data_IF_850749326865
#
_entry.id   IF_850749326865
#
_cell.length_a   1.000
_cell.length_b   1.000
_cell.length_c   1.000
_cell.angle_alpha   90.00
_cell.angle_beta   90.00
_cell.angle_gamma   90.00
#
_symmetry.space_group_name_H-M   'P 1'
#
loop_
_entity.id
_entity.type
_entity.pdbx_description
1 polymer ?
#
# COMPACT_ATOMS: atom_id res chain seq x y z
N UNK A 1 -12.64 -49.29 10.04
CA UNK A 1 -12.29 -48.21 9.50
C UNK A 1 -11.27 -47.36 9.92
N UNK A 2 -10.25 -47.34 10.30
CA UNK A 2 -9.77 -46.34 11.13
C UNK A 2 -9.41 -44.94 10.34
N UNK A 3 -10.08 -44.15 11.11
CA UNK A 3 -9.71 -42.71 10.30
C UNK A 3 -7.72 -42.34 10.52
N UNK A 4 -7.13 -42.20 9.69
CA UNK A 4 -5.71 -41.62 9.98
C UNK A 4 -6.06 -40.45 10.79
N UNK A 5 -5.40 -40.32 12.08
CA UNK A 5 -5.29 -38.89 12.58
C UNK A 5 -4.16 -38.14 11.80
N UNK A 6 -5.04 -37.27 11.07
CA UNK A 6 -4.41 -36.47 10.45
C UNK A 6 -3.43 -35.77 11.09
N UNK A 7 -2.17 -35.14 10.54
CA UNK A 7 -0.76 -34.42 11.21
C UNK A 7 -1.77 -33.15 12.02
N UNK A 8 -1.78 -33.21 13.35
CA UNK A 8 -2.63 -32.30 13.63
C UNK A 8 -1.59 -30.78 14.04
N UNK A 9 -0.94 -29.95 12.94
CA UNK A 9 -0.53 -29.23 13.31
C UNK A 9 -1.14 -27.96 13.97
N UNK A 10 -0.86 -27.70 14.70
CA UNK A 10 -1.39 -26.13 15.34
C UNK A 10 -0.66 -25.47 15.02
N UNK A 11 -0.79 -24.05 15.49
CA UNK A 11 -0.48 -22.53 15.57
C UNK A 11 -0.26 -22.20 16.90
N UNK A 12 0.73 -21.04 17.21
CA UNK A 12 0.82 -21.10 18.50
C UNK A 12 -0.08 -20.37 19.04
N UNK A 13 -0.04 -20.07 20.45
CA UNK A 13 -1.60 -18.90 20.90
C UNK A 13 -1.01 -17.79 20.73
N UNK A 14 -2.05 -16.84 20.05
CA UNK A 14 -1.95 -15.82 19.55
C UNK A 14 -1.49 -14.89 18.52
N UNK A 15 -1.28 -16.38 17.44
CA UNK A 15 -1.07 -16.10 15.98
C UNK A 15 -2.45 -15.17 15.43
N UNK A 16 -2.35 -14.80 14.60
CA UNK A 16 -3.08 -13.61 13.96
C UNK A 16 -3.41 -14.19 12.32
N UNK A 17 -4.86 -14.57 12.13
CA UNK A 17 -5.32 -14.54 11.34
C UNK A 17 -5.84 -13.79 10.45
N UNK A 18 -5.81 -13.30 8.88
CA UNK A 18 -6.01 -11.85 8.57
C UNK A 18 -5.78 -11.81 7.04
N UNK A 19 -6.34 -11.19 6.36
CA UNK A 19 -6.34 -11.00 5.06
C UNK A 19 -5.77 -9.19 4.53
N UNK A 20 -5.20 -9.70 3.35
CA UNK A 20 -3.92 -8.12 2.57
C UNK A 20 -4.78 -7.88 1.42
N UNK A 21 -4.96 -6.31 1.19
CA UNK A 21 -5.27 -5.90 -0.06
C UNK A 21 -4.35 -4.97 -0.50
N UNK A 22 -4.55 -4.20 -1.46
CA UNK A 22 -3.76 -2.86 -1.92
C UNK A 22 -5.16 -1.61 -2.31
N UNK A 23 -4.78 -0.24 -2.38
CA UNK A 23 -5.58 0.73 -2.42
C UNK A 23 -5.73 1.10 -3.97
N UNK A 24 -4.80 0.97 -5.14
CA UNK A 24 -5.44 1.16 -6.06
C UNK A 24 -6.06 -0.39 -6.83
N UNK A 25 -5.66 -1.48 -6.51
CA UNK A 25 -6.24 -2.73 -6.53
C UNK A 25 -7.79 -3.00 -6.33
N UNK A 26 -8.69 -2.04 -4.89
CA UNK A 26 -9.77 -2.61 -4.76
C UNK A 26 -10.21 -1.18 -4.78
N UNK A 27 -9.85 0.14 -4.36
CA UNK A 27 -10.53 1.41 -3.94
C UNK A 27 -11.51 1.55 -4.82
N UNK A 28 -11.43 1.26 -6.39
CA UNK A 28 -11.68 2.43 -7.64
C UNK A 28 -11.81 4.18 -7.21
N UNK A 29 -12.86 4.55 -7.63
CA UNK A 29 -13.50 5.96 -7.50
C UNK A 29 -12.06 6.83 -8.11
N UNK A 30 -11.36 6.31 -8.51
CA UNK A 30 -10.51 7.64 -9.26
C UNK A 30 -10.38 9.12 -9.38
N UNK A 31 -11.57 9.44 -9.77
CA UNK A 31 -11.74 10.98 -9.56
C UNK A 31 -12.42 11.35 -8.44
N UNK A 32 -12.71 10.95 -7.25
CA UNK A 32 -13.59 11.03 -6.45
C UNK A 32 -12.81 11.69 -5.46
N UNK A 33 -13.36 12.80 -4.37
CA UNK A 33 -12.56 13.06 -3.30
C UNK A 33 -11.13 13.64 -3.19
N UNK A 34 -11.18 14.57 -4.69
CA UNK A 34 -9.80 15.22 -5.23
C UNK A 34 -8.66 14.30 -4.60
N UNK A 35 -8.69 12.62 -5.36
CA UNK A 35 -7.52 12.20 -5.60
C UNK A 35 -7.30 12.57 -7.10
N UNK A 36 -5.77 12.50 -7.00
CA UNK A 36 -4.74 12.63 -7.79
C UNK A 36 -4.48 11.03 -8.95
N UNK A 37 -3.82 11.33 -9.84
CA UNK A 37 -3.48 10.23 -10.63
C UNK A 37 -2.58 10.00 -10.27
N UNK A 38 -2.17 8.68 -10.26
CA UNK A 38 -1.25 7.67 -9.93
C UNK A 38 -0.80 7.46 -10.91
N UNK A 39 0.64 6.87 -11.49
CA UNK A 39 1.37 5.92 -12.30
C UNK A 39 0.78 4.59 -12.71
N UNK A 40 -0.53 4.38 -11.74
CA UNK A 40 -1.15 2.82 -12.44
C UNK A 40 -1.94 3.60 -12.85
N UNK A 41 -3.01 4.70 -12.64
CA UNK A 41 -3.85 5.35 -13.45
C UNK A 41 -3.28 5.42 -15.36
N UNK A 42 -1.87 6.06 -15.44
CA UNK A 42 -1.28 6.61 -16.52
C UNK A 42 -1.25 5.24 -17.41
N UNK A 43 -0.46 4.03 -16.70
CA UNK A 43 0.04 2.65 -17.48
C UNK A 43 -1.14 1.81 -17.78
N UNK A 44 -2.45 1.74 -17.07
CA UNK A 44 -3.62 1.01 -17.09
C UNK A 44 -4.28 1.57 -18.47
N UNK A 45 -4.32 2.87 -18.47
CA UNK A 45 -5.02 3.33 -19.77
C UNK A 45 -4.05 3.48 -20.96
N UNK A 46 -2.54 3.32 -20.76
CA UNK A 46 -2.06 2.90 -21.90
C UNK A 46 -1.84 1.56 -22.89
N UNK A 47 -2.43 1.26 -24.32
CA UNK A 47 -2.49 0.15 -24.82
C UNK A 47 -1.55 -0.69 -24.57
N UNK A 48 -1.88 -2.18 -24.19
CA UNK A 48 -1.46 -3.41 -24.27
C UNK A 48 -0.35 -3.59 -23.26
N UNK A 49 -0.56 -2.21 -22.19
CA UNK A 49 0.60 -2.47 -20.61
C UNK A 49 -0.58 -3.81 -19.45
N UNK A 50 -2.01 -3.71 -20.10
CA UNK A 50 -2.28 -4.29 -18.91
C UNK A 50 -3.05 -5.48 -19.59
N UNK A 51 -3.76 -6.34 -19.69
CA UNK A 51 -4.40 -7.52 -19.83
C UNK A 51 -5.68 -7.01 -20.35
N UNK A 52 -6.35 -6.97 -21.81
CA UNK A 52 -7.65 -6.44 -21.88
C UNK A 52 -8.40 -4.55 -22.31
N UNK A 53 -7.08 -4.13 -21.69
CA UNK A 53 -7.15 -2.76 -21.64
C UNK A 53 -7.72 -2.37 -20.02
N UNK A 54 -7.75 -3.53 -18.80
CA UNK A 54 -8.01 -3.70 -17.61
C UNK A 54 -7.55 -2.26 -16.79
N UNK A 55 -8.49 -1.40 -16.31
CA UNK A 55 -8.10 -0.39 -15.37
C UNK A 55 -8.51 -0.46 -13.70
N UNK A 56 -7.68 0.23 -12.87
CA UNK A 56 -8.36 0.62 -11.52
C UNK A 56 -9.58 1.27 -11.00
N UNK A 57 -10.27 2.03 -12.11
CA UNK A 57 -11.31 2.90 -11.83
C UNK A 57 -12.64 3.01 -11.20
N UNK A 58 -12.23 1.52 -11.83
CA UNK A 58 -14.00 1.13 -10.18
C UNK A 58 -13.55 0.04 -9.65
N UNK A 59 -12.47 -0.95 -10.28
CA UNK A 59 -11.59 -2.28 -9.35
C UNK A 59 -13.26 -2.87 -8.42
N UNK A 60 -13.06 -2.73 -7.30
CA UNK A 60 -14.19 -4.00 -6.05
C UNK A 60 -14.90 -2.67 -5.98
N UNK A 61 -14.65 -1.27 -6.01
CA UNK A 61 -15.35 -0.31 -5.66
C UNK A 61 -15.21 0.05 -4.07
N UNK A 62 -14.24 -1.03 -3.41
CA UNK A 62 -14.43 -0.44 -2.02
C UNK A 62 -14.21 0.79 -1.31
N UNK A 63 -13.84 1.93 -2.13
CA UNK A 63 -13.99 3.46 -1.67
C UNK A 63 -15.16 3.53 -1.06
N UNK A 64 -16.42 3.06 -1.86
CA UNK A 64 -18.16 3.01 -1.19
C UNK A 64 -18.48 1.98 -0.85
N UNK A 65 -17.78 1.13 -0.78
CA UNK A 65 -18.39 -0.12 0.22
C UNK A 65 -17.40 -0.68 1.10
N UNK A 66 -16.67 -0.32 1.80
CA UNK A 66 -15.77 -0.59 2.84
C UNK A 66 -16.44 -1.03 3.42
N UNK A 67 -17.46 -0.49 4.12
CA UNK A 67 -18.38 -1.31 5.40
C UNK A 67 -18.45 -2.56 5.23
N UNK A 68 -19.72 -3.17 4.07
CA UNK A 68 -19.60 -4.03 3.90
C UNK A 68 -18.53 -5.13 3.88
N UNK A 69 -17.54 -4.65 2.91
CA UNK A 69 -16.23 -5.64 3.08
C UNK A 69 -15.42 -6.17 4.53
N UNK A 70 -16.10 -4.91 5.71
CA UNK A 70 -15.64 -4.67 7.02
C UNK A 70 -16.57 -5.86 7.58
N UNK A 71 -18.21 -6.21 7.66
CA UNK A 71 -18.62 -6.66 7.74
C UNK A 71 -18.46 -8.24 7.43
N UNK A 72 -17.80 -8.45 6.07
CA UNK A 72 -17.98 -9.73 5.46
C UNK A 72 -16.37 -10.26 6.45
N UNK A 73 -15.42 -9.29 6.33
CA UNK A 73 -13.86 -9.80 7.28
C UNK A 73 -14.57 -10.15 8.30
N UNK A 74 -15.39 -9.33 9.67
CA UNK A 74 -16.53 -10.13 10.42
C UNK A 74 -17.04 -11.10 10.61
N UNK A 75 -17.57 -11.53 9.85
CA UNK A 75 -17.89 -12.92 9.70
C UNK A 75 -17.22 -14.06 9.31
N UNK A 76 -15.83 -13.40 8.54
CA UNK A 76 -14.60 -14.65 8.19
C UNK A 76 -14.01 -15.03 9.76
N UNK A 77 -14.35 -13.94 10.70
CA UNK A 77 -13.53 -14.20 12.22
C UNK A 77 -12.10 -13.63 11.86
N UNK A 78 -11.35 -12.84 11.08
CA UNK A 78 -10.23 -12.14 10.74
C UNK A 78 -10.06 -11.70 11.89
N UNK A 79 -8.86 -11.50 12.24
CA UNK A 79 -8.20 -10.95 13.71
C UNK A 79 -7.68 -9.41 13.47
N UNK A 80 -6.73 -9.41 11.78
CA UNK A 80 -6.22 -8.97 10.99
C UNK A 80 -6.80 -8.17 10.10
N UNK A 81 -6.79 -7.15 9.39
CA UNK A 81 -6.59 -6.48 8.08
C UNK A 81 -5.54 -5.91 7.74
N UNK A 82 -4.70 -6.05 6.70
CA UNK A 82 -3.78 -5.42 5.84
C UNK A 82 -4.16 -4.68 4.60
N UNK A 83 -4.22 -2.94 4.85
CA UNK A 83 -4.35 -2.50 3.44
C UNK A 83 -3.35 -1.32 3.06
N UNK A 84 -3.55 -0.70 2.38
CA UNK A 84 -2.44 0.24 1.46
C UNK A 84 -3.33 1.55 1.66
N UNK A 85 -2.54 2.27 2.17
CA UNK A 85 -2.89 4.39 1.84
C UNK A 85 -2.75 4.46 0.48
N UNK A 86 -3.45 4.95 -0.18
CA UNK A 86 -3.18 5.85 -1.37
C UNK A 86 -2.65 6.96 -1.20
N UNK A 87 -1.32 7.21 -1.80
CA UNK A 87 -0.47 8.28 -1.29
C UNK A 87 -1.43 9.79 -2.40
N UNK A 88 -1.85 8.99 -3.45
CA UNK A 88 -2.61 10.19 -4.68
C UNK A 88 -3.83 10.68 -3.95
N UNK A 89 -4.63 10.12 -3.14
CA UNK A 89 -5.34 10.62 -1.78
C UNK A 89 -5.10 11.65 -1.10
N UNK A 90 -3.98 11.31 -0.75
CA UNK A 90 -3.80 12.33 0.69
C UNK A 90 -3.10 13.55 0.29
N UNK A 91 -1.96 13.51 -0.95
CA UNK A 91 -1.27 13.99 -1.36
C UNK A 91 -1.30 14.22 -2.67
N UNK A 92 -2.41 14.77 -3.94
CA UNK A 92 -2.75 14.44 -4.38
C UNK A 92 -1.50 14.77 -5.83
N UNK A 93 -0.62 15.40 -5.51
CA UNK A 93 0.67 15.87 -6.50
C UNK A 93 1.58 15.78 -6.14
N UNK A 94 1.44 14.55 -4.93
CA UNK A 94 2.61 13.81 -4.19
C UNK A 94 3.14 14.57 -3.10
N UNK A 95 3.37 15.85 -3.44
CA UNK A 95 4.08 17.22 -2.64
C UNK A 95 2.99 18.03 -2.59
N UNK A 96 2.84 18.87 -1.56
CA UNK A 96 1.95 20.17 -0.93
C UNK A 96 0.65 20.19 -0.15
N UNK A 97 -0.14 20.58 -0.32
CA UNK A 97 -1.21 20.37 0.27
C UNK A 97 -1.97 18.97 0.90
N UNK A 98 -2.22 18.58 1.84
CA UNK A 98 -3.03 17.60 2.37
C UNK A 98 -4.28 18.08 1.99
N UNK A 99 -4.82 16.36 1.44
CA UNK A 99 -6.48 16.58 0.80
C UNK A 99 -6.98 15.87 1.87
N UNK A 100 -7.48 16.61 2.83
CA UNK A 100 -8.60 15.99 3.93
C UNK A 100 -9.49 14.76 3.57
N UNK A 101 -10.46 14.84 2.58
CA UNK A 101 -11.21 13.96 2.48
C UNK A 101 -10.67 12.65 1.89
N UNK A 102 -9.40 12.44 1.64
CA UNK A 102 -8.73 11.63 1.27
C UNK A 102 -8.33 11.00 2.90
N UNK A 103 -7.93 11.18 3.26
CA UNK A 103 -7.48 11.28 4.92
C UNK A 103 -8.89 10.39 5.76
N UNK A 104 -10.13 11.42 5.37
CA UNK A 104 -11.25 10.92 6.00
C UNK A 104 -11.72 9.45 5.38
N UNK A 105 -11.72 9.14 4.59
CA UNK A 105 -11.63 7.54 4.03
C UNK A 105 -11.01 6.59 4.68
N UNK A 106 -9.36 7.15 5.04
CA UNK A 106 -8.83 5.63 6.22
C UNK A 106 -9.24 5.13 7.51
N UNK A 107 -9.70 7.06 7.98
CA UNK A 107 -10.27 7.57 8.87
C UNK A 107 -11.17 6.38 9.50
N UNK A 108 -12.37 6.63 8.79
CA UNK A 108 -13.35 5.85 8.59
C UNK A 108 -13.26 4.52 8.62
N UNK A 109 -12.17 3.73 7.61
CA UNK A 109 -12.45 2.57 7.52
C UNK A 109 -11.50 1.94 8.64
N UNK A 110 -10.77 2.73 9.63
CA UNK A 110 -10.14 2.16 10.52
C UNK A 110 -10.84 2.13 11.58
N UNK A 111 -11.74 3.16 12.11
CA UNK A 111 -12.90 3.00 13.07
C UNK A 111 -13.81 1.86 12.48
N UNK A 112 -14.17 1.52 11.73
CA UNK A 112 -14.90 0.20 11.35
C UNK A 112 -14.38 -0.81 11.59
N UNK A 113 -12.96 -0.95 11.25
CA UNK A 113 -11.97 -2.29 11.87
C UNK A 113 -12.05 -2.40 12.86
N UNK A 114 -11.58 -1.89 13.74
CA UNK A 114 -11.49 -1.26 15.07
C UNK A 114 -12.93 -1.87 16.10
N UNK A 115 -14.23 -1.20 15.32
CA UNK A 115 -15.66 -1.61 15.82
C UNK A 115 -15.47 -2.87 16.00
N UNK A 116 -15.54 -3.32 14.59
CA UNK A 116 -15.45 -4.99 13.58
C UNK A 116 -14.31 -6.21 14.69
N UNK A 117 -13.64 -5.37 15.56
CA UNK A 117 -12.76 -6.12 16.56
C UNK A 117 -11.36 -6.90 16.00
N UNK A 118 -11.16 -5.55 14.84
CA UNK A 118 -9.98 -6.23 13.55
C UNK A 118 -8.76 -5.33 13.54
N UNK A 119 -7.57 -5.91 13.91
CA UNK A 119 -6.57 -4.90 13.77
C UNK A 119 -5.72 -4.08 12.90
N UNK A 120 -6.24 -2.97 12.51
CA UNK A 120 -5.39 -2.32 11.17
C UNK A 120 -4.14 -2.49 10.98
N UNK A 121 -4.06 -2.95 9.82
CA UNK A 121 -2.52 -3.03 9.61
C UNK A 121 -1.98 -2.23 8.11
N UNK A 122 -1.60 -0.95 8.12
CA UNK A 122 -1.45 -0.27 7.35
C UNK A 122 -0.14 -0.10 6.12
N UNK A 123 0.10 -0.30 5.24
CA UNK A 123 1.06 0.01 4.61
C UNK A 123 0.96 1.31 3.23
N UNK A 124 1.86 1.86 3.68
CA UNK A 124 2.16 3.30 3.28
C UNK A 124 2.30 3.40 1.59
N UNK A 125 3.27 2.77 1.35
CA UNK A 125 3.17 2.74 -0.10
C UNK A 125 3.21 0.92 -1.09
N UNK A 126 1.80 1.28 -1.60
CA UNK A 126 1.88 -0.05 -2.40
C UNK A 126 1.81 0.14 -3.83
N UNK A 127 3.06 1.14 -4.58
CA UNK A 127 3.05 1.06 -5.88
C UNK A 127 1.81 2.48 -6.92
N UNK A 128 1.21 2.87 -6.09
CA UNK A 128 0.24 3.69 -6.58
C UNK A 128 0.81 5.13 -5.95
N UNK A 129 2.32 5.28 -6.79
CA UNK A 129 2.83 6.96 -6.92
C UNK A 129 2.68 7.73 -7.34
N UNK A 130 1.77 9.41 -7.13
CA UNK A 130 1.31 9.76 -7.93
C UNK A 130 1.85 10.32 -8.98
N UNK A 131 1.40 10.48 -10.26
CA UNK A 131 1.90 10.74 -11.31
C UNK A 131 2.65 11.83 -11.67
N UNK A 132 2.64 13.03 -10.78
CA UNK A 132 3.08 14.31 -10.46
C UNK A 132 4.53 14.09 -10.29
N UNK A 133 4.36 13.32 -9.37
CA UNK A 133 6.11 12.85 -8.84
C UNK A 133 6.63 12.00 -9.59
N UNK A 134 6.10 10.89 -10.61
CA UNK A 134 6.73 10.20 -11.82
C UNK A 134 6.80 11.38 -13.18
N UNK A 135 6.08 12.28 -13.45
CA UNK A 135 6.48 13.19 -14.24
C UNK A 135 7.83 13.83 -14.02
N UNK A 136 8.32 13.57 -12.87
CA UNK A 136 9.37 14.24 -12.14
C UNK A 136 11.08 12.97 -11.29
N UNK A 137 10.90 12.30 -12.47
CA UNK A 137 11.36 10.95 -12.78
C UNK A 137 11.14 10.04 -11.59
N UNK A 138 10.10 10.19 -10.82
CA UNK A 138 9.60 8.96 -10.18
C UNK A 138 10.09 8.85 -8.75
N UNK A 139 10.30 7.34 -8.57
CA UNK A 139 11.30 6.59 -8.16
C UNK A 139 12.64 6.88 -7.90
N UNK A 140 13.31 7.10 -9.86
CA UNK A 140 14.69 7.72 -9.69
C UNK A 140 15.11 9.15 -8.78
N UNK A 141 14.16 9.97 -8.48
CA UNK A 141 14.29 10.83 -8.49
C UNK A 141 14.94 10.96 -6.85
N UNK A 142 16.06 11.37 -6.53
CA UNK A 142 16.64 11.46 -4.79
C UNK A 142 15.59 11.91 -4.18
N UNK A 143 14.77 12.96 -4.20
CA UNK A 143 14.01 13.99 -2.94
C UNK A 143 12.46 13.03 -3.01
N UNK A 144 12.31 11.84 -3.67
CA UNK A 144 11.08 11.00 -3.52
C UNK A 144 11.24 10.30 -2.26
N UNK A 145 12.12 10.80 -1.65
CA UNK A 145 12.36 10.15 -0.08
C UNK A 145 11.56 10.91 1.13
N UNK A 146 12.04 12.32 1.04
CA UNK A 146 11.68 13.62 2.04
C UNK A 146 10.04 13.63 1.25
N UNK A 147 9.43 13.61 -0.38
CA UNK A 147 8.31 13.21 -0.54
C UNK A 147 7.33 12.40 0.38
N UNK A 148 8.37 11.35 -0.09
CA UNK A 148 7.42 10.20 0.73
C UNK A 148 7.46 10.18 2.67
N UNK A 149 8.29 11.50 3.64
CA UNK A 149 8.46 11.50 4.29
C UNK A 149 6.95 12.29 5.16
N UNK A 150 7.38 13.37 4.44
CA UNK A 150 5.72 14.21 4.55
C UNK A 150 4.48 13.81 4.00
N UNK A 151 4.17 12.88 3.17
CA UNK A 151 3.11 11.75 3.44
C UNK A 151 3.10 10.79 4.20
N UNK A 152 3.92 9.97 4.72
CA UNK A 152 4.31 9.32 6.46
C UNK A 152 3.75 10.66 7.16
N UNK A 153 4.18 11.54 7.53
CA UNK A 153 3.51 12.24 8.27
C UNK A 153 1.70 12.79 8.56
N UNK A 154 1.77 13.43 7.52
CA UNK A 154 0.51 13.52 7.22
C UNK A 154 -0.40 12.16 7.74
N UNK A 155 -0.64 10.99 7.22
CA UNK A 155 -1.10 9.67 7.76
C UNK A 155 -0.84 9.35 9.48
N UNK A 156 0.31 9.57 9.60
CA UNK A 156 0.63 9.00 10.67
C UNK A 156 -0.04 10.03 12.14
N UNK A 157 0.02 11.04 11.46
CA UNK A 157 -0.89 12.38 12.59
C UNK A 157 -2.56 12.08 12.29
N UNK A 158 -3.02 11.68 11.42
CA UNK A 158 -4.09 11.23 10.88
C UNK A 158 -4.57 9.82 11.60
N UNK A 159 -3.91 9.16 11.66
CA UNK A 159 -4.23 7.53 12.41
C UNK A 159 -3.56 6.87 12.91
N UNK A 160 -2.10 7.36 13.90
CA UNK A 160 -1.33 7.47 14.67
C UNK A 160 -1.84 7.53 15.91
N UNK A 161 -2.43 7.36 16.29
CA UNK A 161 -3.29 7.43 17.35
C UNK A 161 -4.38 5.92 17.60
N UNK A 162 -4.43 5.38 16.83
CA UNK A 162 -5.35 4.01 16.61
C UNK A 162 -4.28 2.86 15.95
N UNK A 163 -3.47 3.08 14.90
CA UNK A 163 -2.84 2.27 13.73
C UNK A 163 -1.48 1.99 14.34
N UNK A 164 -1.14 1.06 15.09
CA UNK A 164 0.22 0.27 15.91
C UNK A 164 0.93 -0.59 14.97
N UNK A 165 0.27 -1.04 13.57
CA UNK A 165 0.97 -1.87 12.69
C UNK A 165 1.60 -1.18 11.24
N UNK A 166 2.53 -0.84 11.33
CA UNK A 166 2.97 -0.44 10.46
C UNK A 166 3.63 -0.97 8.77
N UNK A 167 3.34 -0.52 7.66
CA UNK A 167 4.64 -1.67 6.58
C UNK A 167 4.73 -0.28 5.78
N UNK A 168 6.22 0.05 5.84
CA UNK A 168 6.41 1.18 4.74
C UNK A 168 6.79 0.96 3.51
N UNK A 169 7.17 -0.26 2.73
CA UNK A 169 6.86 -0.31 1.47
C UNK A 169 6.78 -1.73 1.77
N UNK A 170 5.94 -1.77 0.80
CA UNK A 170 5.00 -3.29 0.02
C UNK A 170 6.43 -3.88 -1.56
N UNK A 171 7.27 -4.47 -1.38
CA UNK A 171 8.34 -5.11 -2.34
C UNK A 171 8.64 -4.38 -3.32
N UNK A 172 9.71 -3.85 -2.40
CA UNK A 172 10.92 -2.97 -3.11
C UNK A 172 11.37 -3.46 -4.73
N UNK A 173 11.42 -5.01 -4.71
CA UNK A 173 11.97 -5.41 -5.76
C UNK A 173 10.60 -5.46 -6.75
N UNK A 174 9.45 -5.04 -6.85
CA UNK A 174 8.22 -5.07 -7.84
C UNK A 174 7.86 -3.75 -8.30
N UNK A 175 8.21 -2.95 -7.25
CA UNK A 175 7.68 -1.27 -7.42
C UNK A 175 9.16 -1.09 -8.14
N UNK A 176 10.46 -1.51 -7.90
CA UNK A 176 11.94 -0.69 -8.86
C UNK A 176 12.06 -2.09 -9.68
N UNK A 177 12.37 -3.09 -9.64
CA UNK A 177 12.88 -3.83 -10.66
C UNK A 177 12.14 -4.00 -11.85
N UNK A 178 10.53 -4.72 -11.43
CA UNK A 178 9.36 -4.80 -12.29
C UNK A 178 9.01 -3.81 -13.42
N UNK A 179 9.24 -2.44 -12.21
CA UNK A 179 8.21 -1.38 -12.80
C UNK A 179 9.41 -0.52 -13.81
N UNK A 180 10.61 -0.39 -13.19
CA UNK A 180 11.75 0.60 -14.02
C UNK A 180 12.91 -0.29 -14.54
N UNK A 181 13.13 -1.54 -14.27
CA UNK A 181 13.87 -2.45 -15.38
C UNK A 181 13.07 -3.27 -16.61
N UNK A 182 11.71 -4.24 -16.31
CA UNK A 182 11.73 -4.83 -16.70
C UNK A 182 10.56 -4.01 -17.55
N UNK A 183 10.06 -3.18 -17.12
CA UNK A 183 8.85 -2.45 -17.75
C UNK A 183 7.61 -2.79 -17.64
N UNK A 184 7.42 -4.30 -16.99
CA UNK A 184 5.98 -4.86 -16.44
C UNK A 184 4.62 -3.95 -15.85
N UNK A 185 5.68 -3.75 -14.96
CA UNK A 185 4.40 -2.77 -14.36
C UNK A 185 4.82 -1.38 -13.91
N UNK A 186 3.64 -0.29 -13.79
CA UNK A 186 3.92 0.81 -13.51
C UNK A 186 5.50 1.61 -12.98
N UNK A 187 6.08 2.56 -13.53
CA UNK A 187 5.94 3.27 -14.96
C UNK A 187 6.06 2.40 -16.42
N UNK A 188 6.79 1.05 -16.16
CA UNK A 188 7.24 0.55 -17.81
C UNK A 188 7.81 0.96 -17.38
N UNK A 189 9.08 1.72 -17.67
CA UNK A 189 10.27 1.82 -17.90
C UNK A 189 11.14 0.57 -18.52
N UNK A 190 12.36 0.59 -19.23
CA UNK A 190 13.03 -0.82 -19.18
C UNK A 190 14.84 -0.53 -18.89
N UNK A 191 14.87 -0.16 -18.39
CA UNK A 191 16.06 0.55 -17.67
C UNK A 191 16.98 0.07 -16.70
N UNK A 192 17.77 -0.53 -16.58
CA UNK A 192 19.03 -1.37 -15.71
C UNK A 192 19.28 -0.20 -14.77
N UNK A 193 19.70 0.98 -15.06
CA UNK A 193 20.34 2.01 -14.33
C UNK A 193 19.21 2.69 -13.22
N UNK A 194 17.75 3.04 -13.93
CA UNK A 194 16.54 3.33 -13.29
C UNK A 194 16.29 2.35 -12.14
N UNK A 195 16.00 1.01 -12.79
CA UNK A 195 15.89 0.00 -11.72
C UNK A 195 16.43 -0.21 -10.09
N UNK A 196 17.88 0.12 -10.54
CA UNK A 196 18.84 0.05 -9.23
C UNK A 196 18.47 1.85 -8.61
N UNK A 197 18.49 2.81 -9.20
CA UNK A 197 18.17 3.96 -8.56
C UNK A 197 16.53 4.00 -7.88
N UNK A 198 15.92 3.42 -9.05
CA UNK A 198 15.07 3.29 -7.81
C UNK A 198 14.72 2.43 -6.98
N UNK A 199 15.44 0.99 -6.73
CA UNK A 199 15.59 0.20 -5.47
C UNK A 199 15.84 1.24 -4.09
N UNK A 200 17.26 1.74 -4.50
CA UNK A 200 17.80 2.43 -3.42
C UNK A 200 16.94 3.68 -2.57
N UNK A 201 15.90 4.25 -3.91
CA UNK A 201 15.66 4.71 -3.21
C UNK A 201 14.71 4.54 -2.37
N UNK A 202 13.65 3.54 -2.77
CA UNK A 202 12.76 2.67 -2.37
C UNK A 202 13.46 2.72 -0.72
N UNK A 203 14.70 1.87 -0.60
CA UNK A 203 15.07 1.74 1.16
C UNK A 203 15.21 2.80 1.69
N UNK A 204 16.06 4.17 1.14
CA UNK A 204 16.02 5.55 1.49
C UNK A 204 14.65 5.74 2.44
N UNK A 205 13.35 5.52 1.39
CA UNK A 205 12.32 5.71 1.89
C UNK A 205 11.37 5.05 3.00
N UNK A 206 11.91 3.54 2.73
CA UNK A 206 11.52 2.73 3.90
C UNK A 206 12.45 3.74 5.45
N UNK A 207 13.77 3.51 5.17
CA UNK A 207 14.16 4.46 6.47
C UNK A 207 13.61 5.36 6.67
N UNK A 208 13.27 6.54 6.38
CA UNK A 208 12.66 8.07 6.48
C UNK A 208 11.58 7.65 7.21
N UNK A 209 10.61 6.50 6.38
CA UNK A 209 9.40 6.08 6.90
C UNK A 209 9.12 5.56 8.03
N UNK A 210 10.21 4.54 8.91
CA UNK A 210 10.62 4.38 10.10
C UNK A 210 10.80 5.22 10.86
N UNK A 211 11.60 6.26 10.20
CA UNK A 211 11.70 7.13 11.52
C UNK A 211 10.80 8.47 12.10
N UNK A 212 9.92 8.89 10.88
CA UNK A 212 8.78 9.05 11.05
C UNK A 212 7.67 8.44 12.23
N UNK A 213 7.50 7.29 11.44
CA UNK A 213 6.28 6.05 12.75
C UNK A 213 6.85 6.35 13.80
N UNK A 214 8.21 6.03 14.21
CA UNK A 214 8.98 6.35 15.56
C UNK A 214 9.06 7.52 16.16
N UNK A 215 9.02 8.36 15.81
CA UNK A 215 8.65 9.94 15.98
C UNK A 215 7.37 10.15 16.45
N UNK A 216 6.62 9.97 15.50
CA UNK A 216 4.85 10.14 15.60
C UNK A 216 3.96 9.03 16.32
N UNK A 217 4.45 8.29 16.50
CA UNK A 217 3.14 7.10 16.86
C UNK A 217 4.28 6.13 18.08
N UNK A 218 3.76 6.65 19.51
CA UNK A 218 3.85 5.40 20.45
C UNK A 218 3.81 4.26 20.11
N UNK A 219 4.58 3.47 20.70
CA UNK A 219 4.12 2.20 20.83
C UNK A 219 4.63 1.76 19.01
N UNK A 220 5.03 1.63 18.52
CA UNK A 220 4.31 1.40 16.71
C UNK A 220 5.44 0.19 16.46
N UNK A 221 5.05 -1.00 15.91
CA UNK A 221 5.61 -1.69 15.40
C UNK A 221 5.71 -1.34 13.77
N UNK A 222 6.94 -0.76 13.17
CA UNK A 222 7.28 -0.94 11.85
C UNK A 222 8.03 -1.64 10.99
N UNK A 223 7.70 -1.81 10.14
CA UNK A 223 9.02 -2.68 8.95
C UNK A 223 8.51 -3.01 7.87
N UNK A 224 8.79 -3.51 6.57
CA UNK A 224 8.96 -3.40 5.75
C UNK A 224 8.46 -5.03 5.16
N UNK A 225 7.56 -4.92 3.55
CA UNK A 225 7.80 -6.13 3.36
C UNK A 225 8.57 -6.62 2.23
N UNK A 226 8.87 -8.12 1.80
CA UNK A 226 10.16 -8.32 1.33
C UNK A 226 9.27 -9.71 0.28
N UNK A 227 9.14 -9.49 -1.21
CA UNK A 227 8.97 -10.67 -2.02
C UNK A 227 10.28 -11.36 -2.24
N UNK A 228 10.20 -12.55 -1.32
CA UNK A 228 11.34 -13.51 -1.29
C UNK A 228 10.77 -14.78 -2.42
N UNK A 229 11.77 -14.56 -3.13
CA UNK A 229 11.71 -16.07 -3.96
C UNK A 229 12.68 -16.50 -3.60
N UNK A 230 12.66 -18.20 -3.45
CA UNK A 230 13.59 -19.07 -2.64
C UNK A 230 14.58 -19.59 -3.80
N UNK A 231 15.33 -19.54 -4.43
CA UNK A 231 16.59 -20.34 -5.38
C UNK A 231 17.08 -21.55 -4.96
N UNK A 232 16.48 -22.79 -4.79
CA UNK A 232 17.69 -23.44 -4.81
C UNK A 232 18.56 -24.60 -5.74
N UNK A 233 19.50 -24.18 -5.71
CA UNK A 233 20.64 -24.46 -6.13
C UNK A 233 21.03 -26.20 -5.82
#
# INVERSE_FOLDING_TARGET
MSSQNHNNARFPDGFRWGAATSSYQIEGAVRDGGRGQSIWDTFSHTPGKTVNGDTGDIAVDHYHRWHQDVAMMRELDLQAYRFSVAWPRIIPEGVGPVNQEGLDFYDRLVDGLLEAGIVPWATLYHWDLPQALGDQDGLKNRDIADAFEAYVGAVTDRLGDRVKKWITINEPFVAGFIGYWWGMHAPGETSRAAGLAAVHNLLRMHGKGVDVVRERVPDARVGITLNLTSVYT
#
